data_IF_765559387796
#
_entry.id   IF_765559387796
#
_cell.length_a   1.000
_cell.length_b   1.000
_cell.length_c   1.000
_cell.angle_alpha   90.00
_cell.angle_beta   90.00
_cell.angle_gamma   90.00
#
_symmetry.space_group_name_H-M   'P 1'
#
loop_
_entity.id
_entity.type
_entity.pdbx_description
1 polymer ?
#
# COMPACT_ATOMS: atom_id res chain seq x y z
N UNK A 1 -56.79 51.96 51.82
CA UNK A 1 -55.10 52.28 51.36
C UNK A 1 -54.11 52.08 50.67
N UNK A 2 -52.99 52.38 49.88
CA UNK A 2 -52.20 51.04 48.92
C UNK A 2 -52.94 50.88 47.87
N UNK A 3 -52.21 50.57 46.61
CA UNK A 3 -51.51 51.51 45.65
C UNK A 3 -51.92 50.97 44.62
N UNK A 4 -52.23 52.23 43.01
CA UNK A 4 -52.53 51.92 41.44
C UNK A 4 -50.82 51.92 41.33
N UNK A 5 -50.48 51.00 40.30
CA UNK A 5 -49.64 51.75 39.04
C UNK A 5 -49.89 50.17 38.23
N UNK A 6 -50.38 49.98 37.20
CA UNK A 6 -50.16 50.52 36.05
C UNK A 6 -49.21 50.05 35.22
N UNK A 7 -49.57 49.99 33.49
CA UNK A 7 -48.47 49.47 32.74
C UNK A 7 -48.39 48.17 32.37
N UNK A 8 -48.61 48.01 31.42
CA UNK A 8 -48.91 47.98 29.76
C UNK A 8 -49.17 46.41 28.82
N UNK A 9 -50.00 46.54 28.07
CA UNK A 9 -50.44 45.83 26.97
C UNK A 9 -49.73 45.44 25.99
N UNK A 10 -50.15 44.53 25.66
CA UNK A 10 -49.30 44.29 24.29
C UNK A 10 -48.34 43.68 23.72
N UNK A 11 -47.15 42.76 22.93
CA UNK A 11 -48.49 42.02 21.99
C UNK A 11 -48.20 40.20 21.91
N UNK A 12 -49.09 39.74 21.58
CA UNK A 12 -48.99 38.18 21.32
C UNK A 12 -48.47 38.30 20.35
N UNK A 13 -47.19 36.95 20.11
CA UNK A 13 -46.86 36.88 18.69
C UNK A 13 -46.83 35.48 18.74
N UNK A 14 -47.49 34.08 18.88
CA UNK A 14 -47.30 32.75 18.69
C UNK A 14 -46.50 32.00 17.16
N UNK A 15 -45.43 32.36 17.18
CA UNK A 15 -44.76 31.33 16.28
C UNK A 15 -44.11 29.97 16.96
N UNK A 16 -44.56 29.07 17.14
CA UNK A 16 -44.12 27.58 17.48
C UNK A 16 -42.91 27.28 16.15
N UNK A 17 -41.74 26.55 15.99
CA UNK A 17 -41.00 25.71 15.52
C UNK A 17 -39.81 25.45 15.42
N UNK A 18 -39.40 24.04 15.54
CA UNK A 18 -38.32 23.12 15.57
C UNK A 18 -37.50 23.75 16.06
N UNK A 19 -36.99 22.78 17.20
CA UNK A 19 -35.27 22.30 17.07
C UNK A 19 -34.63 22.06 16.00
N UNK A 20 -33.30 22.40 16.09
CA UNK A 20 -31.99 21.96 15.39
C UNK A 20 -31.20 22.02 16.09
N UNK A 21 -31.11 20.22 16.32
CA UNK A 21 -29.87 19.87 16.34
C UNK A 21 -28.52 20.26 16.44
N UNK A 22 -27.61 19.79 17.59
CA UNK A 22 -26.14 19.66 17.58
C UNK A 22 -25.58 19.44 16.53
N UNK A 23 -25.04 20.23 15.87
CA UNK A 23 -23.84 19.64 14.79
C UNK A 23 -23.06 19.62 15.82
N UNK A 24 -22.96 18.08 16.37
CA UNK A 24 -21.57 17.76 16.97
C UNK A 24 -20.70 17.66 15.70
N UNK A 25 -20.08 18.49 15.16
CA UNK A 25 -19.02 18.29 14.46
C UNK A 25 -17.90 16.78 15.07
N UNK A 26 -18.19 15.42 14.45
CA UNK A 26 -17.32 14.56 15.38
C UNK A 26 -15.56 14.64 14.90
N UNK A 27 -15.42 14.80 16.26
CA UNK A 27 -13.58 15.30 15.93
C UNK A 27 -13.35 14.42 15.46
N UNK A 28 -14.17 13.00 15.63
CA UNK A 28 -13.13 12.04 14.96
C UNK A 28 -12.85 12.32 13.35
N UNK A 29 -13.49 13.18 12.51
CA UNK A 29 -13.09 13.31 11.19
C UNK A 29 -12.18 14.16 11.14
N UNK A 30 -11.60 14.85 11.81
CA UNK A 30 -10.26 15.92 12.09
C UNK A 30 -8.93 15.36 12.37
N UNK A 31 -9.51 13.94 13.45
CA UNK A 31 -8.00 13.69 13.69
C UNK A 31 -7.21 13.10 12.48
N UNK A 32 -6.03 13.16 12.50
CA UNK A 32 -5.11 12.68 11.80
C UNK A 32 -4.51 11.28 11.97
N UNK A 33 -4.81 10.31 11.46
CA UNK A 33 -4.08 8.92 11.50
C UNK A 33 -3.42 8.11 10.70
N UNK A 34 -2.66 7.22 11.24
CA UNK A 34 -1.49 6.76 10.16
C UNK A 34 -1.70 5.49 10.01
N UNK A 35 -1.54 4.83 9.07
CA UNK A 35 -0.69 3.52 8.83
C UNK A 35 -0.13 3.33 7.82
N UNK A 36 0.78 1.92 8.22
CA UNK A 36 1.85 1.46 7.36
C UNK A 36 1.32 0.02 6.56
N UNK A 37 1.72 -0.13 5.52
CA UNK A 37 1.21 -1.15 4.24
C UNK A 37 2.79 -1.40 3.65
N UNK A 38 2.51 -2.51 3.35
CA UNK A 38 3.47 -3.06 2.25
C UNK A 38 2.92 -2.91 0.80
N UNK A 39 3.46 -2.88 0.02
CA UNK A 39 3.19 -2.82 -1.47
C UNK A 39 3.41 -4.92 -1.85
N UNK A 40 2.43 -5.51 -2.12
CA UNK A 40 2.70 -6.99 -2.27
C UNK A 40 2.53 -7.25 -4.21
N UNK A 41 2.78 -7.81 -4.58
CA UNK A 41 3.12 -8.45 -5.69
C UNK A 41 2.07 -9.52 -6.24
N UNK A 42 0.59 -8.90 -6.74
CA UNK A 42 -0.31 -10.18 -7.32
C UNK A 42 0.28 -11.03 -8.42
N UNK A 43 0.88 -12.26 -8.75
CA UNK A 43 0.75 -12.69 -10.35
C UNK A 43 -0.31 -13.10 -10.79
N UNK A 44 -0.51 -12.36 -11.49
CA UNK A 44 -1.97 -13.26 -12.27
C UNK A 44 -3.06 -13.57 -12.27
N UNK A 45 -3.87 -12.96 -10.35
CA UNK A 45 -4.92 -13.42 -10.14
C UNK A 45 -5.53 -12.22 -10.52
N UNK A 46 -5.37 -11.18 -10.61
CA UNK A 46 -6.29 -9.87 -10.74
C UNK A 46 -6.25 -10.10 -12.46
N UNK A 47 -5.26 -9.86 -12.94
CA UNK A 47 -4.86 -9.24 -14.36
C UNK A 47 -3.95 -10.62 -14.94
N UNK A 48 -4.43 -11.54 -16.08
CA UNK A 48 -4.04 -12.80 -16.35
C UNK A 48 -2.43 -12.52 -17.10
N UNK A 49 -1.72 -13.45 -16.92
CA UNK A 49 -0.16 -13.21 -17.59
C UNK A 49 0.65 -11.47 -17.21
N UNK A 50 0.06 -10.97 -16.19
CA UNK A 50 0.41 -9.90 -15.51
C UNK A 50 0.49 -9.78 -13.96
N UNK A 51 1.58 -9.08 -13.61
CA UNK A 51 1.94 -8.39 -11.95
C UNK A 51 0.93 -7.22 -11.80
N UNK A 52 0.14 -7.11 -10.95
CA UNK A 52 -0.59 -6.05 -9.98
C UNK A 52 0.00 -5.87 -8.88
N UNK A 53 0.90 -4.38 -8.26
CA UNK A 53 0.94 -4.32 -6.85
C UNK A 53 -0.16 -4.13 -6.36
N UNK A 54 -0.18 -4.46 -5.34
CA UNK A 54 -1.25 -4.51 -4.13
C UNK A 54 -0.90 -3.18 -2.70
N UNK A 55 -1.37 -2.82 -2.00
CA UNK A 55 -1.46 -2.57 -0.66
C UNK A 55 -1.93 -3.46 0.09
N UNK A 56 -0.77 -4.68 0.28
CA UNK A 56 -1.08 -5.62 0.94
C UNK A 56 -2.05 -6.28 0.11
N UNK A 57 -3.23 -7.10 0.11
CA UNK A 57 -4.40 -7.15 -0.51
C UNK A 57 -5.39 -6.41 -1.86
N UNK A 58 -4.96 -4.85 -1.17
CA UNK A 58 -6.11 -3.66 -1.57
C UNK A 58 -5.02 -3.29 -2.51
N UNK A 59 -6.02 -2.70 -3.85
CA UNK A 59 -6.12 -2.30 -4.96
C UNK A 59 -5.48 -0.82 -4.06
N UNK A 60 -3.89 -0.17 -4.95
CA UNK A 60 -3.81 1.34 -4.14
C UNK A 60 -4.24 2.59 -4.30
N UNK A 61 -4.90 2.82 -3.54
CA UNK A 61 -6.20 3.69 -3.62
C UNK A 61 -5.58 5.65 -3.97
N UNK A 62 -4.41 5.46 -4.37
CA UNK A 62 -3.89 6.53 -4.45
C UNK A 62 -2.60 6.33 -5.89
N UNK A 63 -2.50 7.72 -6.48
CA UNK A 63 -1.84 7.83 -8.11
C UNK A 63 0.41 8.12 -6.66
N UNK A 64 1.09 7.59 -6.99
CA UNK A 64 2.24 7.80 -6.09
C UNK A 64 2.82 8.90 -6.78
N UNK A 65 2.69 9.36 -7.85
CA UNK A 65 3.20 10.66 -8.59
C UNK A 65 2.98 11.63 -7.68
N UNK A 66 1.17 11.92 -7.63
CA UNK A 66 0.54 12.43 -6.25
C UNK A 66 1.84 12.82 -5.52
N UNK A 67 2.07 12.50 -4.67
CA UNK A 67 3.11 12.31 -3.39
C UNK A 67 4.72 11.90 -3.85
N UNK A 68 5.10 12.26 -4.94
CA UNK A 68 6.42 12.61 -4.80
C UNK A 68 6.65 11.15 -5.29
N UNK A 69 6.36 10.46 -5.14
CA UNK A 69 6.94 8.91 -5.09
C UNK A 69 7.35 8.67 -6.68
N UNK A 70 8.48 8.26 -7.01
CA UNK A 70 8.52 8.14 -8.48
C UNK A 70 7.92 6.55 -9.30
N UNK A 71 8.15 5.76 -8.32
CA UNK A 71 7.73 4.35 -8.68
C UNK A 71 7.65 3.52 -7.30
N UNK A 72 6.20 2.69 -7.44
CA UNK A 72 6.33 1.63 -6.02
C UNK A 72 6.79 0.30 -6.34
N UNK A 73 7.77 -0.35 -5.85
CA UNK A 73 8.05 -1.75 -6.20
C UNK A 73 7.32 -3.18 -5.00
N UNK A 74 7.92 -4.12 -5.61
CA UNK A 74 7.49 -5.23 -4.69
C UNK A 74 8.10 -4.50 -3.16
N UNK A 75 7.48 -5.22 -2.27
CA UNK A 75 7.93 -4.65 -0.66
C UNK A 75 8.33 -3.60 -0.28
N UNK A 76 8.37 -2.40 -0.99
CA UNK A 76 8.08 -1.05 -0.54
C UNK A 76 7.11 -1.15 0.99
N UNK A 77 7.46 -0.46 1.50
CA UNK A 77 6.50 0.26 3.42
C UNK A 77 6.44 1.39 2.99
N UNK A 78 4.89 1.32 2.73
CA UNK A 78 4.31 3.09 2.69
C UNK A 78 3.87 3.39 3.80
N UNK A 79 4.26 4.45 3.93
CA UNK A 79 3.36 5.11 5.27
C UNK A 79 2.12 6.13 5.08
N UNK A 80 0.88 5.82 5.43
CA UNK A 80 0.03 7.11 4.74
C UNK A 80 -0.92 7.49 6.22
N UNK A 81 -0.86 8.91 5.94
CA UNK A 81 -1.35 10.08 6.86
C UNK A 81 -2.58 10.37 6.32
N UNK A 82 -3.94 10.23 7.13
CA UNK A 82 -5.39 10.50 6.67
C UNK A 82 -6.13 10.82 7.92
N UNK A 83 -7.49 11.58 7.20
CA UNK A 83 -8.44 11.89 7.91
C UNK A 83 -9.27 10.86 8.04
N UNK A 84 -10.49 11.06 8.71
CA UNK A 84 -11.76 10.02 8.12
C UNK A 84 -11.45 8.49 9.07
N UNK A 85 -12.18 7.65 8.23
CA UNK A 85 -12.29 6.36 8.84
C UNK A 85 -11.60 5.29 7.81
N UNK A 86 -10.67 4.57 8.05
CA UNK A 86 -10.43 3.11 6.66
C UNK A 86 -11.32 2.20 7.44
N UNK A 87 -12.18 2.08 6.20
CA UNK A 87 -12.83 0.78 5.68
C UNK A 87 -12.37 0.25 4.58
N UNK A 88 -12.83 -1.09 4.60
CA UNK A 88 -11.94 -1.88 3.37
C UNK A 88 -13.22 -2.88 3.29
N UNK A 89 -13.28 -2.89 2.11
CA UNK A 89 -14.44 -3.56 1.02
C UNK A 89 -13.98 -5.32 1.28
N UNK A 90 -13.82 -6.14 1.86
CA UNK A 90 -13.42 -7.67 1.46
C UNK A 90 -13.91 -8.44 0.72
N UNK A 91 -13.28 -7.85 -0.58
CA UNK A 91 -13.22 -8.64 -1.96
C UNK A 91 -11.84 -8.94 -1.98
N UNK A 92 -11.64 -9.90 -3.60
CA UNK A 92 -10.41 -10.25 -4.26
C UNK A 92 -10.21 -9.34 -5.34
N UNK A 93 -9.50 -8.72 -5.46
CA UNK A 93 -8.63 -8.00 -4.30
C UNK A 93 -9.48 -7.23 -3.55
N UNK A 94 -8.97 -6.34 -2.32
CA UNK A 94 -9.93 -5.90 -1.40
C UNK A 94 -9.37 -3.94 -2.16
N UNK A 95 -10.98 -3.39 -1.68
CA UNK A 95 -10.88 -1.86 -1.97
C UNK A 95 -11.14 -1.63 -0.70
N UNK A 96 -10.09 -0.12 -0.73
CA UNK A 96 -10.37 0.98 0.57
C UNK A 96 -11.06 2.07 0.34
N UNK A 97 -12.47 2.23 0.75
CA UNK A 97 -13.30 3.44 0.56
C UNK A 97 -12.78 4.59 0.86
N UNK A 98 -12.05 5.55 -0.39
CA UNK A 98 -11.92 6.67 -0.59
C UNK A 98 -12.86 7.63 -0.38
N UNK A 99 -13.98 7.56 0.13
CA UNK A 99 -15.35 8.29 0.22
C UNK A 99 -15.09 8.87 1.44
N UNK A 100 -14.56 7.27 2.42
CA UNK A 100 -14.61 7.91 3.98
C UNK A 100 -13.35 8.11 4.37
N UNK A 101 -12.29 8.18 3.86
CA UNK A 101 -10.39 8.01 3.89
C UNK A 101 -10.27 8.99 3.46
N UNK A 102 -9.76 9.86 3.72
CA UNK A 102 -8.77 11.13 2.67
C UNK A 102 -7.34 11.09 3.14
N UNK A 103 -6.62 10.92 2.61
CA UNK A 103 -5.01 10.58 2.32
C UNK A 103 -4.89 12.02 1.95
N UNK A 104 -4.13 12.46 2.95
CA UNK A 104 -3.23 13.51 3.54
C UNK A 104 -1.48 13.56 2.85
N UNK A 105 -0.96 12.79 2.95
CA UNK A 105 0.59 12.54 2.68
C UNK A 105 0.56 11.35 2.34
N UNK A 106 1.28 9.99 1.55
CA UNK A 106 1.58 8.90 1.41
C UNK A 106 3.28 9.34 1.39
N UNK A 107 4.22 8.54 2.39
CA UNK A 107 5.83 8.71 2.37
C UNK A 107 6.21 7.13 1.98
N UNK A 108 7.05 7.00 0.99
CA UNK A 108 7.76 5.87 1.19
C UNK A 108 8.71 5.32 2.15
N UNK A 109 8.29 4.68 3.02
CA UNK A 109 8.89 4.80 4.66
C UNK A 109 10.21 3.69 4.37
N UNK A 110 10.15 2.52 4.00
CA UNK A 110 11.46 1.76 3.32
C UNK A 110 11.13 1.20 2.17
N UNK A 111 12.38 1.23 1.47
CA UNK A 111 12.40 0.37 -0.09
C UNK A 111 13.62 -1.30 0.83
N UNK A 112 13.04 -2.39 0.35
CA UNK A 112 13.68 -3.77 0.62
C UNK A 112 15.28 -3.18 -0.32
N UNK A 113 16.36 -3.99 0.63
CA UNK A 113 17.59 -3.97 0.08
C UNK A 113 17.33 -4.42 -1.44
N UNK A 114 18.08 -4.26 -2.07
CA UNK A 114 17.87 -5.07 -4.05
C UNK A 114 19.77 -5.63 -3.84
N UNK A 115 19.25 -6.61 -4.44
CA UNK A 115 20.38 -7.73 -4.66
C UNK A 115 20.33 -8.26 -5.85
N UNK A 116 21.49 -7.89 -6.41
CA UNK A 116 21.77 -8.59 -7.70
C UNK A 116 22.16 -10.05 -7.29
N UNK A 117 21.45 -11.25 -8.74
CA UNK A 117 22.04 -12.59 -8.59
C UNK A 117 22.29 -12.68 -10.26
N UNK A 118 23.00 -13.96 -10.46
CA UNK A 118 23.18 -14.48 -11.77
C UNK A 118 22.58 -15.86 -11.67
N UNK A 119 22.03 -15.93 -12.75
CA UNK A 119 21.24 -17.69 -13.06
C UNK A 119 22.62 -18.42 -13.28
N UNK A 120 22.34 -19.18 -12.52
CA UNK A 120 23.74 -20.66 -12.84
C UNK A 120 23.34 -21.72 -12.87
N UNK A 121 24.33 -22.85 -12.93
CA UNK A 121 23.78 -24.10 -13.16
C UNK A 121 24.21 -24.56 -11.47
N UNK A 122 23.08 -25.14 -10.71
CA UNK A 122 24.37 -25.64 -9.37
C UNK A 122 24.70 -27.13 -9.90
N UNK A 123 25.47 -27.80 -8.92
CA UNK A 123 25.79 -28.87 -9.05
C UNK A 123 24.77 -30.37 -9.83
N UNK A 124 23.66 -29.67 -9.35
CA UNK A 124 22.21 -30.93 -9.72
C UNK A 124 21.86 -30.69 -11.35
N UNK A 125 22.47 -29.50 -11.63
CA UNK A 125 22.52 -29.30 -13.20
C UNK A 125 20.76 -28.57 -13.40
N UNK A 126 20.47 -27.84 -12.19
CA UNK A 126 18.71 -27.30 -12.29
C UNK A 126 19.73 -25.57 -11.98
N UNK A 127 18.91 -24.93 -12.62
CA UNK A 127 19.16 -22.95 -12.62
C UNK A 127 18.65 -22.86 -10.89
N UNK A 128 19.65 -21.92 -10.65
CA UNK A 128 19.37 -21.53 -9.45
C UNK A 128 19.82 -19.95 -9.64
N UNK A 129 19.57 -19.03 -8.68
CA UNK A 129 20.17 -18.01 -8.02
C UNK A 129 21.34 -17.49 -7.42
N UNK A 130 22.40 -17.25 -8.24
CA UNK A 130 23.93 -16.97 -7.26
C UNK A 130 23.92 -15.75 -7.19
N UNK A 131 24.13 -15.84 -5.72
CA UNK A 131 24.85 -13.55 -5.58
C UNK A 131 26.14 -13.97 -5.52
N UNK A 132 26.98 -12.99 -6.34
CA UNK A 132 28.55 -13.36 -6.30
C UNK A 132 29.42 -12.46 -5.08
N UNK A 133 28.32 -11.46 -4.84
CA UNK A 133 28.82 -10.76 -3.39
C UNK A 133 28.83 -11.60 -1.99
N UNK A 134 27.97 -12.08 -2.24
CA UNK A 134 27.81 -13.13 -0.96
C UNK A 134 28.20 -14.43 -0.87
N UNK A 135 28.93 -15.02 -1.95
CA UNK A 135 28.72 -16.34 -2.81
C UNK A 135 27.65 -17.05 -2.02
N UNK A 136 26.68 -16.92 -1.94
CA UNK A 136 25.47 -17.87 -1.89
C UNK A 136 24.14 -17.85 -2.80
N UNK A 137 23.38 -18.55 -2.64
CA UNK A 137 21.94 -19.07 -3.31
C UNK A 137 21.40 -17.97 -2.85
N UNK A 138 20.17 -17.48 -3.67
CA UNK A 138 19.43 -17.01 -3.09
C UNK A 138 18.20 -18.03 -2.30
N UNK A 139 17.76 -17.52 -1.37
CA UNK A 139 17.03 -18.41 -0.08
C UNK A 139 15.75 -17.37 -0.48
N UNK A 140 14.46 -17.90 -0.45
CA UNK A 140 13.17 -17.71 -0.75
C UNK A 140 12.33 -18.67 0.11
N UNK A 141 11.60 -17.84 0.36
CA UNK A 141 10.23 -18.61 1.24
C UNK A 141 9.14 -18.99 0.24
N UNK A 142 8.77 -18.54 -1.15
CA UNK A 142 8.04 -18.67 -1.97
C UNK A 142 8.78 -20.22 -2.95
N UNK A 143 7.63 -20.76 -3.19
CA UNK A 143 7.49 -22.33 -3.80
C UNK A 143 7.64 -22.27 -5.36
N UNK A 144 7.12 -20.72 -5.74
CA UNK A 144 7.26 -20.77 -6.90
C UNK A 144 8.33 -19.35 -7.24
N UNK A 145 9.39 -19.46 -8.06
CA UNK A 145 10.27 -18.53 -7.97
C UNK A 145 9.93 -17.72 -9.44
N UNK A 146 8.81 -16.70 -9.55
CA UNK A 146 8.09 -15.82 -10.61
C UNK A 146 9.27 -14.61 -10.40
N UNK A 147 9.31 -14.39 -11.56
CA UNK A 147 10.14 -13.10 -12.04
C UNK A 147 9.25 -11.86 -12.83
N UNK A 148 9.18 -10.67 -12.24
CA UNK A 148 9.11 -9.87 -12.43
C UNK A 148 9.44 -9.15 -13.59
N UNK A 149 8.82 -8.68 -14.93
CA UNK A 149 9.26 -8.35 -16.31
C UNK A 149 9.45 -6.62 -16.21
N UNK A 150 9.87 -6.01 -17.38
CA UNK A 150 9.47 -4.86 -17.27
C UNK A 150 8.73 -4.16 -17.63
N UNK A 151 8.05 -5.03 -18.72
CA UNK A 151 6.27 -4.97 -18.95
C UNK A 151 5.21 -5.30 -18.30
N UNK A 152 6.18 -5.47 -16.74
CA UNK A 152 4.99 -6.06 -15.90
C UNK A 152 4.35 -7.08 -16.36
N UNK A 153 4.64 -8.14 -17.18
CA UNK A 153 4.52 -10.22 -17.56
C UNK A 153 5.27 -10.68 -16.21
N UNK A 154 5.26 -11.91 -16.09
CA UNK A 154 6.02 -12.72 -15.26
C UNK A 154 6.41 -14.17 -15.81
N UNK A 155 7.38 -14.84 -15.31
CA UNK A 155 7.81 -15.84 -15.80
C UNK A 155 8.40 -16.82 -14.68
N UNK A 156 8.63 -17.99 -14.90
CA UNK A 156 9.62 -18.23 -13.91
C UNK A 156 10.82 -18.29 -13.84
N UNK A 157 11.56 -18.58 -12.83
CA UNK A 157 13.50 -17.92 -12.66
C UNK A 157 14.44 -19.44 -13.69
N UNK A 158 13.36 -20.54 -13.87
CA UNK A 158 14.03 -21.42 -14.54
C UNK A 158 14.00 -21.24 -16.15
N UNK A 159 13.61 -20.58 -16.69
CA UNK A 159 13.27 -20.54 -17.77
C UNK A 159 14.24 -19.24 -18.78
N UNK A 160 15.15 -18.50 -17.44
CA UNK A 160 15.81 -17.73 -17.58
C UNK A 160 17.26 -18.19 -18.53
N UNK A 161 18.00 -17.65 -18.89
CA UNK A 161 19.59 -18.23 -19.56
C UNK A 161 21.04 -18.07 -18.85
N UNK A 162 21.79 -19.18 -18.30
CA UNK A 162 22.25 -19.15 -17.50
C UNK A 162 23.19 -18.12 -17.62
N UNK A 163 23.86 -16.77 -16.68
CA UNK A 163 24.14 -15.55 -17.13
C UNK A 163 23.37 -14.49 -16.68
N UNK A 164 22.07 -14.87 -16.92
CA UNK A 164 21.44 -13.64 -17.24
C UNK A 164 20.68 -12.89 -15.60
N UNK A 165 21.19 -11.44 -15.40
CA UNK A 165 21.17 -10.60 -13.92
C UNK A 165 19.48 -10.75 -14.00
N UNK A 166 19.60 -11.23 -12.45
CA UNK A 166 17.98 -11.48 -11.64
C UNK A 166 18.32 -10.11 -10.50
N UNK A 167 17.47 -9.24 -10.08
CA UNK A 167 16.95 -8.49 -8.81
C UNK A 167 16.29 -9.00 -8.12
N UNK A 168 16.75 -9.33 -6.87
CA UNK A 168 15.93 -9.79 -5.59
C UNK A 168 15.57 -8.63 -5.13
N UNK A 169 14.35 -8.66 -4.29
CA UNK A 169 14.31 -7.73 -3.07
C UNK A 169 14.08 -8.47 -1.73
N UNK A 170 14.76 -8.12 -0.81
CA UNK A 170 14.95 -8.06 0.54
C UNK A 170 14.02 -7.37 1.33
N UNK A 171 12.63 -7.75 1.81
CA UNK A 171 11.82 -6.69 2.39
C UNK A 171 12.77 -6.17 3.84
N UNK A 172 12.14 -4.95 4.73
CA UNK A 172 12.97 -4.42 5.27
C UNK A 172 12.85 -5.10 6.36
N UNK A 173 11.97 -5.56 6.85
CA UNK A 173 11.87 -6.25 7.75
C UNK A 173 12.44 -7.78 8.77
N UNK A 174 13.42 -8.48 7.07
CA UNK A 174 14.16 -9.19 7.61
C UNK A 174 15.34 -8.87 8.13
N UNK A 175 15.70 -9.39 9.15
CA UNK A 175 17.13 -9.67 9.43
C UNK A 175 18.56 -9.91 8.82
N UNK A 176 18.00 -10.95 7.62
CA UNK A 176 18.86 -11.74 7.31
C UNK A 176 18.34 -11.41 5.55
N UNK A 177 19.66 -11.96 4.44
CA UNK A 177 19.24 -11.70 3.12
C UNK A 177 17.91 -12.70 2.82
N UNK A 178 16.55 -12.78 2.60
CA UNK A 178 15.65 -13.03 2.63
C UNK A 178 14.41 -12.40 1.07
N UNK A 179 14.68 -13.21 -0.22
CA UNK A 179 14.55 -12.47 -1.18
C UNK A 179 13.18 -12.69 -1.57
N UNK A 180 11.66 -12.19 -1.42
CA UNK A 180 10.36 -12.21 -1.67
C UNK A 180 10.15 -11.99 -3.34
N UNK A 181 10.58 -11.17 -3.45
CA UNK A 181 10.68 -10.78 -5.13
C UNK A 181 11.64 -10.80 -6.01
N UNK A 182 11.51 -10.78 -7.36
CA UNK A 182 12.49 -10.54 -8.43
C UNK A 182 11.84 -10.21 -9.68
N UNK A 183 13.32 -9.37 -9.99
CA UNK A 183 12.69 -8.72 -11.70
C UNK A 183 13.85 -8.86 -12.12
N UNK A 184 13.82 -9.20 -13.23
CA UNK A 184 14.48 -9.34 -14.55
C UNK A 184 15.54 -8.11 -15.19
N UNK A 185 14.90 -6.63 -14.46
CA UNK A 185 15.65 -5.98 -15.02
C UNK A 185 16.07 -4.91 -13.94
N UNK A 186 17.21 -3.95 -14.29
CA UNK A 186 17.69 -3.28 -13.18
C UNK A 186 16.66 -2.18 -12.15
N UNK A 187 16.14 -2.30 -10.79
CA UNK A 187 15.04 -1.67 -10.69
C UNK A 187 15.74 -0.16 -9.23
N UNK A 188 16.78 -0.33 -9.28
CA UNK A 188 17.25 0.81 -8.42
C UNK A 188 17.82 1.60 -9.59
N UNK A 189 17.48 1.69 -10.93
CA UNK A 189 18.29 2.59 -12.41
C UNK A 189 16.50 3.31 -12.42
#
# INVERSE_FOLDING_TARGET
MKKSVIGLLSFASIFNFCSCSSNNINSSDLLEKTIEMSIIPDYGNITKDKVTLLLEDSIIPFKNKTYNIDKLIAYDVVKITYTGTYIVNDTYPSTIDTKKMHIKTVELLYRGGIYEFSVIKNENGEKALFNEAFKSYARNELLEQKCINKDDSFQLINTYDVGTKIYGINPPYYSSINISAFYSYNIAL
#
